data_IF_473921670671
#
_entry.id   IF_473921670671
#
_cell.length_a   1.000
_cell.length_b   1.000
_cell.length_c   1.000
_cell.angle_alpha   90.00
_cell.angle_beta   90.00
_cell.angle_gamma   90.00
#
_symmetry.space_group_name_H-M   'P 1'
#
loop_
_entity.id
_entity.type
_entity.pdbx_description
1 polymer ?
#
# COMPACT_ATOMS: atom_id res chain seq x y z
N UNK A 1 -79.02 5.50 -5.01
CA UNK A 1 -77.68 5.03 -6.09
C UNK A 1 -76.48 5.77 -6.12
N UNK A 2 -75.49 4.55 -5.73
CA UNK A 2 -73.76 4.63 -5.30
C UNK A 2 -73.25 4.11 -6.10
N UNK A 3 -72.62 4.68 -7.10
CA UNK A 3 -71.38 4.92 -7.77
C UNK A 3 -70.25 4.24 -6.77
N UNK A 4 -70.08 2.90 -6.76
CA UNK A 4 -68.35 2.41 -6.35
C UNK A 4 -67.50 1.89 -7.72
N UNK A 5 -66.33 3.49 -7.61
CA UNK A 5 -65.29 3.01 -8.70
C UNK A 5 -64.17 2.31 -7.95
N UNK A 6 -64.28 1.26 -9.10
CA UNK A 6 -62.80 0.31 -9.04
C UNK A 6 -61.54 1.24 -8.92
N UNK A 7 -60.69 1.39 -8.64
CA UNK A 7 -59.36 1.44 -9.10
C UNK A 7 -58.47 0.21 -9.14
N UNK A 8 -58.21 0.51 -10.24
CA UNK A 8 -57.09 -0.98 -11.00
C UNK A 8 -55.91 -0.55 -10.68
N UNK A 9 -55.14 -0.79 -9.37
CA UNK A 9 -53.34 -0.79 -9.35
C UNK A 9 -52.89 -1.22 -9.54
N UNK A 10 -52.17 -0.56 -10.92
CA UNK A 10 -50.76 -1.55 -11.90
C UNK A 10 -50.17 -1.59 -11.26
N UNK A 11 -49.38 -2.27 -10.74
CA UNK A 11 -48.10 -2.99 -10.15
C UNK A 11 -47.25 -2.69 -11.28
N UNK A 12 -46.26 -1.91 -11.68
CA UNK A 12 -44.78 -1.99 -12.72
C UNK A 12 -44.10 -2.85 -11.73
N UNK A 13 -43.48 -3.81 -11.74
CA UNK A 13 -42.60 -4.49 -11.34
C UNK A 13 -41.49 -4.00 -12.79
N UNK A 14 -40.63 -3.50 -12.14
CA UNK A 14 -39.49 -2.93 -12.77
C UNK A 14 -38.53 -3.52 -12.57
N UNK A 15 -38.61 -4.86 -13.70
CA UNK A 15 -37.20 -6.34 -13.37
C UNK A 15 -36.10 -5.20 -13.47
N UNK A 16 -35.22 -5.13 -12.49
CA UNK A 16 -33.84 -4.32 -12.51
C UNK A 16 -33.15 -5.63 -13.32
N UNK A 17 -32.57 -5.66 -14.19
CA UNK A 17 -31.62 -6.54 -14.81
C UNK A 17 -30.21 -6.58 -14.06
N UNK A 18 -30.38 -7.42 -12.79
CA UNK A 18 -29.16 -7.47 -12.07
C UNK A 18 -28.00 -8.49 -13.57
N UNK A 19 -27.46 -7.41 -13.78
CA UNK A 19 -26.09 -8.01 -14.88
C UNK A 19 -25.44 -9.08 -13.71
N UNK A 20 -25.40 -9.94 -13.40
CA UNK A 20 -24.80 -10.86 -12.96
C UNK A 20 -23.47 -10.69 -13.23
N UNK A 21 -22.90 -9.92 -12.56
CA UNK A 21 -21.56 -9.90 -13.28
C UNK A 21 -20.64 -11.65 -13.12
N UNK A 22 -20.03 -12.16 -14.10
CA UNK A 22 -19.62 -13.49 -14.26
C UNK A 22 -18.81 -13.65 -12.95
N UNK A 23 -18.69 -14.96 -12.37
CA UNK A 23 -17.96 -15.68 -11.66
C UNK A 23 -16.22 -14.94 -11.79
N UNK A 24 -15.75 -14.42 -10.50
CA UNK A 24 -14.15 -14.05 -10.64
C UNK A 24 -13.34 -15.08 -10.12
N UNK A 25 -12.57 -15.27 -10.59
CA UNK A 25 -11.44 -16.07 -9.84
C UNK A 25 -9.58 -15.54 -10.25
N UNK A 26 -9.03 -16.23 -9.54
CA UNK A 26 -7.13 -15.98 -9.54
C UNK A 26 -6.65 -17.63 -9.61
N UNK A 27 -5.46 -17.60 -10.50
CA UNK A 27 -4.58 -18.84 -10.07
C UNK A 27 -4.03 -18.53 -9.26
N UNK A 28 -3.42 -19.38 -8.35
CA UNK A 28 -2.90 -19.70 -7.18
C UNK A 28 -1.20 -20.18 -8.25
N UNK A 29 -1.07 -20.69 -9.20
CA UNK A 29 0.08 -21.11 -9.62
C UNK A 29 0.11 -21.04 -11.25
N UNK A 30 1.33 -20.55 -11.93
CA UNK A 30 1.06 -20.54 -13.32
C UNK A 30 0.26 -21.51 -14.22
N UNK A 31 -0.67 -20.76 -14.43
CA UNK A 31 -1.53 -21.74 -15.43
C UNK A 31 -2.31 -21.78 -16.76
N UNK A 32 -1.82 -22.72 -17.50
CA UNK A 32 -2.07 -22.82 -18.64
C UNK A 32 -3.54 -22.45 -19.63
N UNK A 33 -4.11 -22.04 -20.87
CA UNK A 33 -5.17 -21.30 -21.05
C UNK A 33 -5.23 -22.15 -22.47
N UNK A 34 -6.11 -22.93 -22.71
CA UNK A 34 -6.03 -24.02 -23.72
C UNK A 34 -7.38 -23.58 -24.61
N UNK A 35 -7.49 -23.50 -26.17
CA UNK A 35 -8.47 -23.79 -26.74
C UNK A 35 -9.76 -24.70 -26.80
N UNK A 36 -9.16 -25.89 -25.91
CA UNK A 36 -10.64 -26.83 -25.68
C UNK A 36 -10.15 -27.09 -24.23
N UNK A 37 -11.42 -27.76 -23.57
CA UNK A 37 -11.13 -28.14 -21.93
C UNK A 37 -10.69 -29.60 -22.31
N UNK A 38 -8.91 -29.51 -22.68
CA UNK A 38 -8.66 -30.48 -23.31
C UNK A 38 -6.95 -30.20 -23.05
N UNK A 39 -6.42 -31.14 -22.39
CA UNK A 39 -4.90 -30.32 -21.80
C UNK A 39 -3.83 -31.09 -22.95
N UNK A 40 -4.63 -31.86 -24.54
CA UNK A 40 -3.70 -32.42 -25.46
C UNK A 40 -4.43 -31.05 -26.41
N UNK A 41 -5.33 -30.14 -26.77
CA UNK A 41 -5.54 -28.96 -27.11
C UNK A 41 -4.27 -28.06 -27.12
N UNK A 42 -4.51 -27.15 -28.42
CA UNK A 42 -3.70 -25.86 -28.57
C UNK A 42 -3.34 -25.40 -27.06
N UNK A 43 -2.14 -24.96 -26.78
CA UNK A 43 -2.22 -23.57 -25.60
C UNK A 43 -2.58 -22.14 -26.69
N UNK A 44 -2.87 -21.79 -25.59
CA UNK A 44 -2.97 -19.96 -26.08
C UNK A 44 -2.24 -19.49 -25.18
N UNK A 45 -2.04 -19.59 -23.92
CA UNK A 45 -1.66 -18.44 -23.28
C UNK A 45 -1.49 -19.13 -21.84
N UNK A 46 -0.45 -18.15 -21.13
CA UNK A 46 -0.21 -18.61 -19.87
C UNK A 46 -0.31 -17.24 -19.34
N UNK A 47 -1.56 -18.15 -17.83
CA UNK A 47 -2.17 -17.23 -16.31
C UNK A 47 -1.49 -17.24 -15.41
N UNK A 48 -0.61 -15.40 -15.13
CA UNK A 48 0.43 -15.93 -14.15
C UNK A 48 -0.12 -15.75 -12.79
N UNK A 49 0.31 -15.95 -11.47
CA UNK A 49 -0.24 -16.31 -10.52
C UNK A 49 -1.09 -14.48 -10.09
N UNK A 50 -2.00 -14.32 -9.21
CA UNK A 50 -3.00 -13.79 -9.32
C UNK A 50 -3.57 -12.97 -9.96
N UNK A 51 -3.32 -13.10 -11.87
CA UNK A 51 -4.27 -13.07 -12.60
C UNK A 51 -5.60 -12.72 -12.48
N UNK A 52 -6.37 -12.19 -13.08
CA UNK A 52 -7.93 -11.66 -12.80
C UNK A 52 -8.07 -13.01 -13.86
N UNK A 53 -9.56 -13.67 -13.59
CA UNK A 53 -10.07 -14.65 -14.51
C UNK A 53 -11.49 -14.29 -14.40
N UNK A 54 -12.19 -14.22 -15.23
CA UNK A 54 -13.44 -13.80 -15.62
C UNK A 54 -14.18 -14.98 -15.63
N UNK A 55 -15.53 -16.09 -15.05
CA UNK A 55 -15.50 -17.02 -15.33
C UNK A 55 -16.48 -16.90 -16.49
N UNK A 56 -16.89 -17.92 -17.58
CA UNK A 56 -17.96 -17.58 -18.88
C UNK A 56 -18.47 -18.74 -18.37
N UNK A 57 -17.83 -19.99 -18.36
CA UNK A 57 -18.51 -21.37 -18.11
C UNK A 57 -17.44 -22.10 -16.82
N UNK A 58 -18.59 -23.38 -16.32
CA UNK A 58 -17.72 -24.36 -15.87
C UNK A 58 -18.16 -25.88 -15.89
N UNK A 59 -17.16 -26.97 -16.44
CA UNK A 59 -17.29 -28.45 -16.21
C UNK A 59 -16.74 -28.32 -15.00
N UNK A 60 -16.78 -29.58 -14.66
CA UNK A 60 -16.34 -30.39 -13.55
C UNK A 60 -14.66 -30.41 -13.47
N UNK A 61 -14.01 -30.43 -14.73
CA UNK A 61 -12.52 -30.16 -14.61
C UNK A 61 -11.76 -28.78 -14.74
N UNK A 62 -12.70 -28.33 -15.85
CA UNK A 62 -12.32 -27.17 -16.43
C UNK A 62 -13.22 -25.60 -16.38
N UNK A 63 -12.51 -24.76 -16.02
CA UNK A 63 -13.62 -23.33 -16.03
C UNK A 63 -13.20 -22.84 -17.99
N UNK A 64 -14.60 -22.56 -18.61
CA UNK A 64 -13.99 -20.96 -19.53
C UNK A 64 -13.95 -19.99 -18.87
N UNK A 65 -12.86 -19.23 -19.35
CA UNK A 65 -12.65 -17.87 -19.08
C UNK A 65 -11.90 -17.27 -19.51
N UNK A 66 -12.08 -15.20 -19.45
CA UNK A 66 -11.56 -14.40 -20.27
C UNK A 66 -10.66 -13.65 -19.26
N UNK A 67 -9.20 -13.85 -19.42
CA UNK A 67 -8.01 -14.18 -18.46
C UNK A 67 -7.50 -12.64 -19.19
N UNK A 68 -7.22 -11.83 -18.26
CA UNK A 68 -6.50 -10.04 -18.41
C UNK A 68 -4.88 -10.62 -18.19
N UNK A 69 -4.06 -10.53 -19.30
CA UNK A 69 -2.40 -11.32 -18.86
C UNK A 69 -1.74 -9.99 -18.64
N UNK A 70 -2.04 -8.69 -19.01
CA UNK A 70 -1.40 -7.93 -18.81
C UNK A 70 -1.88 -6.50 -18.29
N UNK A 71 -0.89 -6.07 -17.17
CA UNK A 71 -1.78 -5.09 -16.61
C UNK A 71 -2.07 -3.66 -17.04
N UNK A 72 -3.45 -3.58 -17.07
CA UNK A 72 -4.13 -2.29 -17.46
C UNK A 72 -3.31 -0.81 -17.51
N UNK A 73 -2.64 -0.80 -16.67
CA UNK A 73 -2.13 0.80 -16.35
C UNK A 73 -1.52 1.12 -17.19
N UNK A 74 -1.29 1.96 -17.74
CA UNK A 74 0.20 3.11 -18.21
C UNK A 74 1.43 3.81 -17.32
N UNK A 75 0.76 3.59 -15.60
CA UNK A 75 1.31 3.94 -15.04
C UNK A 75 2.58 3.20 -14.22
N UNK A 76 2.49 1.65 -14.98
CA UNK A 76 3.71 1.20 -14.67
C UNK A 76 4.84 1.02 -16.17
N UNK A 77 5.23 2.19 -16.38
CA UNK A 77 6.76 2.14 -17.20
C UNK A 77 7.75 1.53 -16.24
N UNK A 78 7.51 0.12 -15.73
CA UNK A 78 8.82 -0.72 -15.92
C UNK A 78 9.44 -1.33 -17.13
N UNK A 79 10.29 -0.89 -17.70
CA UNK A 79 10.88 -1.56 -18.90
C UNK A 79 10.39 -2.70 -19.19
N UNK A 80 8.92 -2.47 -19.88
CA UNK A 80 8.37 -3.74 -20.47
C UNK A 80 9.01 -3.16 -22.09
N UNK A 81 9.52 -4.46 -22.32
CA UNK A 81 9.78 -4.54 -23.87
C UNK A 81 8.51 -3.49 -24.87
N UNK A 82 8.83 -3.30 -25.68
CA UNK A 82 7.91 -2.57 -26.48
C UNK A 82 6.91 -3.19 -26.80
N UNK A 83 7.14 -4.49 -26.92
CA UNK A 83 5.53 -5.92 -27.22
C UNK A 83 5.10 -6.38 -26.19
N UNK A 84 4.84 -5.31 -25.01
CA UNK A 84 3.75 -5.64 -23.87
C UNK A 84 2.79 -6.03 -24.06
N UNK A 85 1.69 -6.52 -24.54
CA UNK A 85 0.54 -6.82 -24.99
C UNK A 85 -0.14 -6.38 -23.58
N UNK A 86 -0.43 -4.73 -23.99
CA UNK A 86 -1.17 -3.75 -22.93
C UNK A 86 -2.88 -4.14 -22.96
N UNK A 87 -2.96 -4.73 -21.97
CA UNK A 87 -4.24 -5.01 -22.38
C UNK A 87 -4.92 -6.21 -22.89
N UNK A 88 -4.33 -7.02 -23.22
CA UNK A 88 -4.37 -8.39 -23.90
C UNK A 88 -5.76 -9.17 -22.88
N UNK A 89 -6.78 -9.37 -23.81
CA UNK A 89 -7.26 -10.80 -22.87
C UNK A 89 -7.54 -11.37 -23.59
N UNK A 90 -7.51 -13.24 -23.48
CA UNK A 90 -7.52 -14.50 -23.82
C UNK A 90 -8.13 -15.19 -23.59
N UNK A 91 -9.03 -15.39 -23.88
CA UNK A 91 -10.57 -16.14 -24.15
C UNK A 91 -9.55 -17.71 -24.01
N UNK A 92 -10.16 -18.84 -23.05
CA UNK A 92 -9.82 -20.35 -23.14
C UNK A 92 -10.79 -20.72 -22.04
N UNK A 93 -9.74 -22.17 -22.13
CA UNK A 93 -9.95 -22.97 -20.79
C UNK A 93 -8.78 -22.89 -20.04
N UNK A 94 -9.09 -22.66 -18.61
CA UNK A 94 -7.93 -23.61 -17.55
C UNK A 94 -8.26 -24.60 -16.78
N UNK A 95 -7.48 -25.17 -16.37
CA UNK A 95 -7.76 -26.01 -15.26
C UNK A 95 -8.44 -25.47 -13.99
N UNK A 96 -9.95 -26.05 -13.37
CA UNK A 96 -10.52 -25.58 -12.41
C UNK A 96 -9.14 -25.57 -11.33
N UNK A 97 -8.75 -26.78 -11.16
CA UNK A 97 -7.91 -26.94 -9.73
C UNK A 97 -6.90 -26.07 -9.32
N UNK A 98 -6.38 -25.47 -10.63
CA UNK A 98 -5.56 -24.20 -10.01
C UNK A 98 -6.09 -22.80 -10.37
N UNK A 99 -7.39 -22.47 -9.74
CA UNK A 99 -7.78 -21.49 -10.03
C UNK A 99 -8.45 -21.43 -8.19
N UNK A 100 -8.53 -20.39 -7.90
CA UNK A 100 -9.33 -19.85 -6.53
C UNK A 100 -10.38 -19.33 -7.41
N UNK A 101 -11.80 -19.24 -6.27
CA UNK A 101 -12.87 -18.81 -6.92
C UNK A 101 -12.99 -17.91 -5.90
N UNK A 102 -14.04 -16.80 -5.10
CA UNK A 102 -14.75 -16.47 -4.51
C UNK A 102 -15.72 -17.14 -3.85
N UNK A 103 -16.14 -18.25 -4.33
CA UNK A 103 -16.88 -19.53 -3.62
C UNK A 103 -15.92 -20.89 -3.21
N UNK A 104 -14.85 -20.31 -3.70
CA UNK A 104 -13.65 -21.49 -3.11
C UNK A 104 -13.41 -21.49 -1.30
N UNK A 105 -13.64 -22.83 -0.36
CA UNK A 105 -13.73 -22.62 1.15
C UNK A 105 -12.38 -22.69 1.19
N UNK A 106 -12.15 -21.38 2.62
CA UNK A 106 -10.89 -21.01 2.66
C UNK A 106 -10.18 -20.62 2.10
N UNK A 107 -10.49 -19.93 0.75
CA UNK A 107 -9.76 -19.50 -0.37
C UNK A 107 -9.50 -17.64 -0.65
N UNK A 108 -9.40 -17.29 0.91
CA UNK A 108 -8.57 -16.27 1.45
C UNK A 108 -7.37 -16.60 2.18
N UNK A 109 -7.46 -17.46 3.03
CA UNK A 109 -6.23 -18.24 3.40
C UNK A 109 -5.34 -18.70 2.01
N UNK A 110 -5.82 -19.68 1.42
CA UNK A 110 -5.04 -19.84 0.23
C UNK A 110 -4.13 -19.23 0.03
N UNK A 111 -4.92 -18.10 -1.18
CA UNK A 111 -4.68 -16.69 -1.22
C UNK A 111 -3.42 -16.07 -1.03
N UNK A 112 -3.72 -15.64 0.43
CA UNK A 112 -2.84 -14.99 1.53
C UNK A 112 -1.37 -15.54 1.86
N UNK A 113 -1.47 -17.34 1.85
CA UNK A 113 -0.86 -18.09 2.31
C UNK A 113 0.30 -18.20 1.10
N UNK A 114 -0.26 -18.09 -0.04
CA UNK A 114 0.97 -17.90 -1.77
C UNK A 114 1.06 -16.97 -1.74
N UNK A 115 0.79 -15.80 -0.89
CA UNK A 115 1.03 -14.20 -1.33
C UNK A 115 2.65 -14.16 -0.11
N UNK A 116 2.04 -14.84 0.62
CA UNK A 116 3.35 -14.37 1.80
C UNK A 116 4.30 -15.85 1.11
N UNK A 117 4.36 -16.61 0.69
CA UNK A 117 5.56 -16.87 -0.01
C UNK A 117 6.28 -16.98 -0.88
N UNK A 118 5.44 -16.07 -1.81
CA UNK A 118 5.77 -14.78 -2.77
C UNK A 118 6.60 -13.72 -2.31
N UNK A 119 6.09 -13.40 -1.40
CA UNK A 119 7.08 -12.16 -0.88
C UNK A 119 8.36 -12.50 0.05
N UNK A 120 8.37 -14.14 0.32
CA UNK A 120 9.33 -14.52 1.03
C UNK A 120 10.18 -14.91 0.09
N UNK A 121 9.79 -15.25 -1.13
CA UNK A 121 10.65 -15.53 -2.57
C UNK A 121 11.27 -14.26 -2.77
N UNK A 122 10.97 -13.14 -2.80
CA UNK A 122 11.10 -11.95 -3.08
C UNK A 122 12.37 -11.12 -2.55
N UNK A 123 12.40 -11.50 -1.12
CA UNK A 123 13.27 -11.12 -0.33
C UNK A 123 14.41 -11.97 -0.02
N UNK A 124 14.69 -12.75 -0.71
CA UNK A 124 15.71 -13.47 -1.24
C UNK A 124 16.60 -13.26 -1.90
N UNK A 125 17.97 -13.18 -2.07
CA UNK A 125 18.79 -12.72 -2.96
C UNK A 125 18.90 -13.67 -4.27
N UNK A 126 18.47 -14.67 -4.57
CA UNK A 126 18.40 -15.25 -5.53
C UNK A 126 16.85 -16.11 -5.52
N UNK A 127 16.14 -15.36 -5.58
CA UNK A 127 14.74 -15.52 -5.29
C UNK A 127 13.73 -15.61 -6.63
N UNK A 128 13.02 -15.73 -6.56
CA UNK A 128 11.99 -16.20 -7.96
C UNK A 128 11.96 -14.92 -8.42
N UNK A 129 12.41 -14.54 -10.07
CA UNK A 129 11.98 -13.60 -10.96
C UNK A 129 10.61 -13.11 -10.95
N UNK A 130 10.40 -11.43 -10.17
CA UNK A 130 8.66 -11.65 -10.80
C UNK A 130 7.84 -12.10 -9.54
N UNK A 131 8.47 -12.46 -8.15
CA UNK A 131 8.11 -12.78 -7.43
C UNK A 131 7.05 -12.03 -6.21
N UNK A 132 8.12 -10.57 -6.11
CA UNK A 132 6.95 -9.10 -5.81
C UNK A 132 5.96 -9.20 -6.35
N UNK A 133 5.74 -8.94 -7.79
CA UNK A 133 4.65 -9.15 -8.41
C UNK A 133 3.77 -9.82 -8.08
N UNK A 134 3.97 -11.12 -8.10
CA UNK A 134 3.36 -12.32 -7.92
C UNK A 134 2.62 -12.12 -6.31
N UNK A 135 2.99 -11.76 -5.01
CA UNK A 135 3.03 -11.63 -3.84
C UNK A 135 1.57 -10.02 -3.53
N UNK A 136 2.38 -9.10 -4.48
CA UNK A 136 1.39 -8.06 -4.92
C UNK A 136 -0.22 -8.58 -5.00
N UNK A 137 -0.10 -8.93 -6.52
CA UNK A 137 -1.74 -9.48 -7.10
C UNK A 137 -2.24 -10.65 -6.32
N UNK A 138 -1.20 -11.40 -5.51
CA UNK A 138 -2.36 -12.35 -4.91
C UNK A 138 -2.72 -11.75 -3.17
N UNK A 139 -1.77 -11.25 -2.63
CA UNK A 139 -2.79 -9.92 -1.61
C UNK A 139 -3.65 -9.27 -1.97
N UNK A 140 -3.40 -8.85 -3.05
CA UNK A 140 -4.78 -7.56 -3.81
C UNK A 140 -5.90 -8.73 -3.97
N UNK A 141 -5.82 -9.89 -4.85
CA UNK A 141 -7.06 -10.68 -4.92
C UNK A 141 -7.44 -11.74 -3.81
N UNK A 142 -6.84 -11.33 -2.29
CA UNK A 142 -7.67 -11.50 -1.25
C UNK A 142 -8.47 -10.26 -0.93
N UNK A 143 -8.44 -9.49 -1.02
CA UNK A 143 -8.77 -8.29 -0.46
C UNK A 143 -10.30 -7.92 -1.47
N UNK A 144 -10.12 -8.27 -2.77
CA UNK A 144 -10.90 -8.21 -3.96
C UNK A 144 -11.84 -9.23 -4.36
N UNK A 145 -11.74 -10.35 -3.91
CA UNK A 145 -12.30 -11.87 -4.10
C UNK A 145 -13.50 -12.22 -2.84
N UNK A 146 -12.45 -11.79 -1.85
CA UNK A 146 -13.15 -11.98 0.03
C UNK A 146 -12.94 -10.51 0.90
N UNK A 147 -13.82 -9.79 0.36
CA UNK A 147 -13.81 -8.35 1.08
C UNK A 147 -13.88 -8.40 2.39
N UNK A 148 -15.15 -9.54 3.04
CA UNK A 148 -15.10 -9.65 4.48
C UNK A 148 -14.49 -10.37 4.77
N UNK A 149 -13.53 -10.62 4.39
CA UNK A 149 -12.47 -11.45 5.24
C UNK A 149 -11.47 -10.97 6.12
N UNK A 150 -11.45 -11.73 7.83
CA UNK A 150 -10.19 -10.91 8.59
C UNK A 150 -9.00 -10.66 7.68
N UNK A 151 -8.53 -11.41 6.99
CA UNK A 151 -7.03 -11.07 6.18
C UNK A 151 -7.59 -9.62 5.06
N UNK A 152 -8.98 -9.10 4.91
CA UNK A 152 -8.72 -8.66 3.63
C UNK A 152 -7.86 -7.32 4.24
N UNK A 153 -7.84 -6.83 5.03
CA UNK A 153 -7.58 -5.38 5.35
C UNK A 153 -6.06 -5.48 5.62
N UNK A 154 -5.18 -6.49 5.93
CA UNK A 154 -3.95 -6.88 5.89
C UNK A 154 -3.08 -7.10 4.25
N UNK A 155 -4.04 -7.98 3.72
CA UNK A 155 -3.69 -8.38 2.28
C UNK A 155 -4.11 -6.98 1.51
N UNK A 156 -4.78 -6.38 1.50
CA UNK A 156 -4.76 -5.08 0.56
C UNK A 156 -3.22 -4.07 1.57
N UNK A 157 -3.77 -3.97 2.50
CA UNK A 157 -2.25 -2.91 2.99
C UNK A 157 -0.73 -3.80 2.27
N UNK A 158 -0.36 -4.57 2.52
CA UNK A 158 0.74 -5.52 1.83
C UNK A 158 0.64 -5.53 0.39
N UNK A 159 -0.43 -5.77 -0.03
CA UNK A 159 -0.51 -5.27 -2.19
C UNK A 159 -0.13 -3.69 -1.89
N UNK A 160 -0.66 -2.80 -1.09
CA UNK A 160 0.30 -1.31 -1.24
C UNK A 160 1.55 -1.38 -1.25
N UNK A 161 1.69 -1.81 -0.28
CA UNK A 161 3.33 -1.56 0.46
C UNK A 161 4.23 -1.99 -0.24
N UNK A 162 4.33 -3.00 -1.01
CA UNK A 162 4.72 -3.98 -2.38
C UNK A 162 5.39 -2.75 -3.32
N UNK A 163 4.38 -2.50 -3.51
CA UNK A 163 4.14 -1.21 -4.33
C UNK A 163 4.50 -0.43 -4.26
N UNK A 164 4.45 0.60 -3.04
CA UNK A 164 5.35 1.54 -2.91
C UNK A 164 6.74 1.55 -2.27
N UNK A 165 6.59 0.23 -1.94
CA UNK A 165 8.60 -0.12 -1.72
C UNK A 165 9.10 -0.18 -2.95
N UNK A 166 9.01 -0.61 -3.83
CA UNK A 166 9.44 -0.46 -5.38
C UNK A 166 9.23 0.83 -5.96
N UNK A 167 8.45 1.74 -6.19
CA UNK A 167 8.05 3.16 -6.39
C UNK A 167 9.06 4.37 -5.60
N UNK A 168 9.20 3.92 -4.50
CA UNK A 168 10.25 4.68 -3.44
C UNK A 168 11.51 4.52 -3.49
N UNK A 169 11.48 3.22 -4.35
CA UNK A 169 13.04 2.79 -4.67
C UNK A 169 13.60 3.37 -5.37
N UNK A 170 12.43 3.67 -6.98
CA UNK A 170 12.75 3.92 -8.39
C UNK A 170 12.57 5.32 -8.12
N UNK A 171 12.26 6.56 -7.00
CA UNK A 171 12.38 7.69 -6.85
C UNK A 171 13.55 8.10 -6.43
N UNK A 172 13.94 7.48 -5.53
CA UNK A 172 14.89 7.26 -4.66
C UNK A 172 16.37 7.36 -5.72
N UNK A 173 16.67 6.43 -6.15
CA UNK A 173 17.61 6.14 -7.33
C UNK A 173 17.88 7.76 -7.93
N UNK A 174 16.78 8.60 -8.27
CA UNK A 174 16.82 9.41 -9.40
C UNK A 174 17.73 10.41 -9.15
N UNK A 175 18.49 11.39 -10.11
CA UNK A 175 19.05 12.25 -9.33
C UNK A 175 18.45 13.36 -8.76
N UNK A 176 17.05 13.52 -9.00
CA UNK A 176 15.87 14.57 -8.31
C UNK A 176 15.31 13.93 -6.79
N UNK A 177 15.76 12.52 -6.26
CA UNK A 177 15.47 12.45 -5.40
C UNK A 177 16.36 13.54 -3.96
N UNK A 178 17.31 14.57 -4.35
CA UNK A 178 18.13 15.62 -3.43
C UNK A 178 17.45 16.98 -3.50
N UNK A 179 16.38 16.95 -4.20
CA UNK A 179 16.16 18.33 -4.36
C UNK A 179 15.09 18.64 -3.22
N UNK A 180 15.55 20.11 -2.89
CA UNK A 180 14.21 20.24 -1.58
C UNK A 180 13.09 20.26 -2.02
N UNK A 181 12.92 20.63 -2.77
CA UNK A 181 11.33 21.04 -3.19
C UNK A 181 10.42 19.94 -3.53
N UNK A 182 9.33 19.39 -3.08
CA UNK A 182 8.91 17.58 -3.25
C UNK A 182 8.60 18.08 -4.53
N UNK A 183 7.60 19.00 -5.14
CA UNK A 183 7.39 18.76 -6.25
C UNK A 183 8.49 18.61 -7.57
N UNK A 184 9.86 18.96 -7.58
CA UNK A 184 10.78 18.98 -8.36
C UNK A 184 11.43 17.02 -8.12
N UNK A 185 10.91 16.38 -7.21
CA UNK A 185 10.91 15.23 -6.63
C UNK A 185 10.01 14.42 -7.79
N UNK A 186 10.28 13.21 -8.04
CA UNK A 186 9.40 12.31 -8.66
C UNK A 186 7.94 11.91 -7.31
N UNK A 187 7.35 11.66 -7.93
CA UNK A 187 6.26 11.32 -6.70
C UNK A 187 5.82 9.92 -6.83
N UNK A 188 5.59 9.30 -5.49
CA UNK A 188 4.95 7.68 -5.22
C UNK A 188 3.80 7.39 -5.75
N UNK A 189 3.46 6.79 -6.20
CA UNK A 189 1.73 6.92 -6.61
C UNK A 189 0.93 6.52 -5.23
N UNK A 190 0.08 7.24 -5.25
CA UNK A 190 -0.78 7.34 -3.44
C UNK A 190 -1.99 6.47 -3.54
N UNK A 191 -2.32 5.99 -4.93
CA UNK A 191 -3.51 5.60 -5.26
C UNK A 191 -3.85 4.37 -4.21
N UNK A 192 -2.96 3.25 -4.26
CA UNK A 192 -2.98 2.26 -3.51
C UNK A 192 -3.27 2.29 -1.95
N UNK A 193 -2.12 3.09 -1.21
CA UNK A 193 -2.59 3.46 -0.05
C UNK A 193 -3.85 4.07 0.70
N UNK A 194 -4.06 5.49 -0.68
CA UNK A 194 -5.49 6.06 -0.56
C UNK A 194 -6.80 4.78 -0.49
N UNK A 195 -6.37 3.69 -1.24
CA UNK A 195 -7.46 3.07 -1.20
C UNK A 195 -7.79 1.91 -0.27
N UNK A 196 -6.81 1.74 0.34
CA UNK A 196 -5.87 0.62 1.70
C UNK A 196 -6.80 2.13 3.04
N UNK A 197 -7.15 3.16 3.01
CA UNK A 197 -7.85 4.16 4.01
C UNK A 197 -9.01 4.23 3.84
N UNK A 198 -9.16 4.22 2.15
CA UNK A 198 -11.01 4.25 2.07
C UNK A 198 -11.52 2.83 2.32
N UNK A 199 -11.06 1.80 2.05
CA UNK A 199 -11.93 0.67 2.32
C UNK A 199 -11.77 0.05 3.73
N UNK A 200 -10.44 0.46 4.37
CA UNK A 200 -10.50 0.07 5.96
C UNK A 200 -10.84 1.08 6.97
N UNK A 201 -11.37 1.73 6.88
CA UNK A 201 -11.18 2.97 8.11
C UNK A 201 -10.88 2.24 9.51
N UNK A 202 -10.47 3.25 10.47
CA UNK A 202 -10.12 2.69 11.48
C UNK A 202 -9.29 1.36 12.14
N UNK A 203 -8.65 0.91 10.97
CA UNK A 203 -8.36 -0.46 11.68
C UNK A 203 -6.72 0.27 11.22
N UNK A 204 -5.11 -0.25 11.75
CA UNK A 204 -4.00 -0.53 12.12
C UNK A 204 -3.40 -0.07 10.41
N UNK A 205 -4.32 -0.63 9.69
CA UNK A 205 -3.87 -1.12 8.21
C UNK A 205 -4.11 0.33 7.19
N UNK A 206 -4.82 1.19 7.47
CA UNK A 206 -5.30 2.54 7.21
C UNK A 206 -4.57 3.67 7.89
N UNK A 207 -3.74 3.10 9.16
CA UNK A 207 -3.29 4.14 9.97
C UNK A 207 -1.86 3.93 8.89
N UNK A 208 -1.08 2.81 9.18
CA UNK A 208 0.07 2.20 8.20
C UNK A 208 -0.28 2.72 6.96
N UNK A 209 -0.87 2.90 6.05
CA UNK A 209 -0.99 3.18 4.96
C UNK A 209 -1.45 5.18 4.83
N UNK A 210 -1.63 5.46 5.95
CA UNK A 210 -1.64 7.29 5.53
C UNK A 210 -0.27 7.67 6.01
N UNK A 211 0.73 6.85 6.91
CA UNK A 211 1.90 7.00 7.66
C UNK A 211 3.02 7.30 6.35
N UNK A 212 2.70 6.22 5.48
CA UNK A 212 3.44 5.81 4.03
C UNK A 212 2.85 7.67 2.71
N UNK A 213 2.09 8.09 3.19
CA UNK A 213 1.80 9.27 2.70
C UNK A 213 2.40 10.36 2.74
N UNK A 214 2.86 10.49 4.09
CA UNK A 214 4.06 11.27 4.21
C UNK A 214 5.10 11.78 3.57
N UNK A 215 5.37 10.41 2.68
CA UNK A 215 6.59 10.60 2.13
C UNK A 215 6.98 11.70 1.06
N UNK A 216 5.74 11.69 0.87
CA UNK A 216 5.61 12.48 -0.87
C UNK A 216 5.56 13.71 -0.06
N UNK A 217 5.44 14.38 1.06
CA UNK A 217 5.67 15.63 1.73
C UNK A 217 6.65 16.33 2.16
N UNK A 218 7.26 15.30 2.49
CA UNK A 218 8.88 15.31 2.93
C UNK A 218 9.22 16.32 2.28
N UNK A 219 10.45 16.83 2.54
CA UNK A 219 11.63 17.84 1.73
C UNK A 219 12.63 16.51 1.47
N UNK A 220 13.53 16.98 0.24
CA UNK A 220 14.77 16.26 0.00
C UNK A 220 16.06 17.24 1.18
N UNK A 221 16.67 17.27 0.45
CA UNK A 221 18.17 17.91 1.38
C UNK A 221 17.44 19.33 1.87
N UNK A 222 17.19 19.57 3.90
CA UNK A 222 17.28 20.43 3.89
C UNK A 222 18.12 21.93 3.72
N UNK A 223 19.47 21.62 3.21
CA UNK A 223 20.58 22.54 3.27
C UNK A 223 21.19 23.85 4.05
N UNK A 224 20.28 23.43 5.37
CA UNK A 224 20.09 24.24 6.86
C UNK A 224 19.07 25.49 6.73
N UNK A 225 17.86 25.06 6.12
CA UNK A 225 17.10 26.01 5.87
C UNK A 225 15.90 25.51 6.61
N UNK A 226 15.66 26.51 7.49
CA UNK A 226 14.12 25.97 8.86
C UNK A 226 13.08 25.83 8.51
N UNK A 227 12.55 26.27 6.81
CA UNK A 227 11.21 25.89 6.41
C UNK A 227 10.80 24.44 6.26
N UNK A 228 11.79 23.46 6.18
CA UNK A 228 11.54 22.35 5.70
C UNK A 228 11.45 21.44 6.77
N UNK A 229 12.57 21.41 7.68
CA UNK A 229 11.98 20.86 9.30
C UNK A 229 11.10 20.71 10.45
N UNK A 230 10.76 22.43 10.17
CA UNK A 230 9.29 22.96 10.81
C UNK A 230 8.18 21.96 9.87
N UNK A 231 7.75 22.06 8.42
CA UNK A 231 6.87 21.68 8.15
C UNK A 231 6.56 19.90 7.91
N UNK A 232 7.64 19.87 8.26
CA UNK A 232 8.31 18.41 8.58
C UNK A 232 7.88 17.70 9.82
N UNK A 233 7.84 18.49 10.80
CA UNK A 233 7.96 17.89 12.09
C UNK A 233 6.04 18.21 12.24
N UNK A 234 5.65 19.53 12.09
CA UNK A 234 4.87 19.05 11.88
C UNK A 234 3.58 18.21 11.35
N UNK A 235 3.98 17.79 10.47
CA UNK A 235 3.45 16.77 9.26
C UNK A 235 3.35 15.19 10.11
N UNK A 236 4.52 15.02 11.24
CA UNK A 236 4.05 14.03 11.87
C UNK A 236 4.09 13.99 13.75
N UNK A 237 3.86 15.54 14.14
CA UNK A 237 2.89 16.17 14.79
C UNK A 237 1.49 15.51 15.08
N UNK A 238 0.89 16.41 13.74
CA UNK A 238 -0.57 15.69 13.35
C UNK A 238 -0.64 14.14 13.50
N UNK A 239 0.25 14.05 12.44
CA UNK A 239 0.12 12.25 12.03
C UNK A 239 -0.10 11.34 13.49
N UNK A 240 0.72 11.50 14.58
CA UNK A 240 0.73 10.82 15.83
C UNK A 240 -0.64 11.31 16.69
N UNK A 241 -1.01 12.81 16.18
CA UNK A 241 -2.59 13.10 16.87
C UNK A 241 -3.42 12.51 16.53
N UNK A 242 -3.66 12.68 14.73
CA UNK A 242 -4.71 11.95 14.29
C UNK A 242 -4.95 10.19 14.89
N UNK A 243 -3.34 9.63 15.02
CA UNK A 243 -3.35 8.47 14.81
C UNK A 243 -2.90 7.94 16.10
N UNK A 244 -3.29 8.16 17.29
CA UNK A 244 -2.71 8.22 17.99
C UNK A 244 -1.71 6.18 18.65
N UNK A 245 -2.98 5.38 18.45
CA UNK A 245 -3.07 3.84 18.50
C UNK A 245 -2.67 3.24 17.56
N UNK A 246 -1.53 3.77 16.33
CA UNK A 246 -0.93 3.45 15.21
C UNK A 246 0.13 2.41 15.80
N UNK A 247 0.79 1.73 15.17
CA UNK A 247 1.99 0.62 15.28
C UNK A 247 2.58 1.67 15.31
N UNK A 248 3.11 2.52 14.47
CA UNK A 248 4.13 3.81 14.05
C UNK A 248 4.03 5.31 14.68
N UNK A 249 2.78 5.80 15.33
CA UNK A 249 2.90 6.28 16.54
C UNK A 249 4.08 7.12 17.51
N UNK A 250 4.72 6.11 17.51
CA UNK A 250 6.29 6.08 18.22
C UNK A 250 7.11 6.92 17.29
N UNK A 251 7.09 6.11 15.85
CA UNK A 251 8.26 6.82 15.37
C UNK A 251 7.60 8.15 14.63
N UNK A 252 5.90 8.83 14.35
CA UNK A 252 6.28 9.61 13.96
C UNK A 252 6.29 10.98 15.11
N UNK A 253 6.41 10.51 16.40
CA UNK A 253 6.62 11.54 17.46
C UNK A 253 7.99 11.62 17.88
N UNK A 254 9.05 10.81 17.71
CA UNK A 254 10.14 10.76 17.21
C UNK A 254 11.15 11.49 16.43
N UNK A 255 10.34 10.92 14.99
CA UNK A 255 10.64 11.86 13.64
C UNK A 255 10.21 13.47 13.85
N UNK A 256 9.27 14.08 14.78
CA UNK A 256 8.87 14.94 14.90
C UNK A 256 9.73 15.54 16.09
N UNK A 257 10.94 15.02 16.76
CA UNK A 257 10.99 15.31 17.89
C UNK A 257 12.65 16.04 17.69
N UNK A 258 12.95 14.89 16.42
CA UNK A 258 14.36 14.99 16.06
C UNK A 258 14.14 16.37 15.02
N UNK A 259 13.65 16.67 13.92
CA UNK A 259 13.13 17.84 13.61
C UNK A 259 13.28 19.00 14.09
N UNK A 260 12.72 19.08 14.97
CA UNK A 260 12.60 19.92 16.05
C UNK A 260 14.00 19.91 17.37
N UNK A 261 14.83 19.55 17.33
CA UNK A 261 16.50 18.97 18.12
C UNK A 261 17.01 19.48 16.75
N UNK A 262 16.88 19.16 15.63
CA UNK A 262 17.73 19.87 14.25
C UNK A 262 17.61 21.19 14.12
N UNK A 263 16.11 21.74 14.08
CA UNK A 263 16.14 23.34 14.40
C UNK A 263 16.93 24.14 15.36
N UNK A 264 17.28 23.32 16.47
CA UNK A 264 18.06 24.35 17.49
C UNK A 264 19.85 24.27 17.22
N UNK A 265 20.19 24.21 16.01
CA UNK A 265 21.36 24.27 15.14
C UNK A 265 21.19 24.98 14.55
N UNK A 266 20.25 25.30 13.44
CA UNK A 266 20.13 25.90 12.43
C UNK A 266 19.85 27.19 12.93
N UNK A 267 18.86 27.68 13.95
CA UNK A 267 18.38 28.93 14.92
C UNK A 267 19.77 29.20 15.24
N UNK A 268 20.63 28.63 15.60
CA UNK A 268 21.80 29.10 16.38
C UNK A 268 22.97 29.75 14.91
N UNK A 269 22.64 29.24 14.10
CA UNK A 269 23.26 29.63 12.98
C UNK A 269 23.26 30.70 12.66
N UNK A 270 21.70 31.32 12.82
CA UNK A 270 20.64 32.54 12.04
C UNK A 270 20.63 33.60 13.34
N UNK A 271 21.68 33.19 14.44
CA UNK A 271 21.81 33.82 15.79
C UNK A 271 20.13 34.14 16.49
N UNK A 272 19.03 33.40 16.23
CA UNK A 272 18.34 33.28 17.41
C UNK A 272 18.04 32.45 17.98
N UNK A 273 18.28 33.22 19.29
CA UNK A 273 18.60 32.04 19.93
C UNK A 273 16.97 31.98 20.93
N UNK A 274 16.38 32.70 21.05
CA UNK A 274 14.86 32.64 20.87
C UNK A 274 13.98 31.58 20.55
N UNK A 275 14.43 31.36 19.29
CA UNK A 275 13.57 30.37 18.23
C UNK A 275 14.47 29.05 18.64
N UNK A 276 16.43 29.44 18.65
CA UNK A 276 16.51 27.97 19.37
C UNK A 276 16.04 27.20 20.44
N UNK A 277 15.55 28.28 21.43
CA UNK A 277 15.26 27.74 22.85
C UNK A 277 13.87 27.21 22.64
N UNK A 278 12.98 28.08 21.92
CA UNK A 278 11.20 27.54 21.34
C UNK A 278 11.36 26.08 20.81
N UNK A 279 12.45 25.82 19.84
CA UNK A 279 12.76 24.17 19.43
C UNK A 279 13.31 23.38 20.37
N UNK A 280 14.21 23.63 21.06
CA UNK A 280 14.70 22.71 22.19
C UNK A 280 13.67 22.40 23.01
N UNK A 281 12.40 23.08 23.52
CA UNK A 281 11.65 22.90 24.67
C UNK A 281 10.24 21.97 23.42
N UNK A 282 10.21 21.92 22.45
CA UNK A 282 9.17 21.11 22.04
C UNK A 282 9.86 19.93 21.40
N UNK A 283 11.70 19.90 20.86
CA UNK A 283 12.51 18.62 20.52
C UNK A 283 12.12 17.56 22.21
N UNK A 284 12.31 18.38 23.39
CA UNK A 284 12.42 17.39 24.85
C UNK A 284 10.83 17.19 24.94
N UNK A 285 9.94 17.55 24.51
CA UNK A 285 8.06 17.60 25.25
C UNK A 285 8.06 16.21 24.05
N UNK A 286 8.25 16.34 23.22
CA UNK A 286 7.84 15.29 21.93
C UNK A 286 8.64 13.82 22.27
N UNK A 287 9.75 14.20 22.56
CA UNK A 287 10.85 12.74 23.03
C UNK A 287 10.62 12.27 24.22
N UNK A 288 9.55 13.39 25.35
CA UNK A 288 9.48 12.82 26.80
C UNK A 288 8.61 12.36 26.14
N UNK A 289 7.01 12.53 25.37
CA UNK A 289 6.36 11.67 25.47
C UNK A 289 6.17 10.35 24.59
N UNK A 290 7.22 10.35 23.32
CA UNK A 290 7.36 9.34 23.26
C UNK A 290 8.22 7.85 23.87
N UNK A 291 9.52 8.59 24.63
CA UNK A 291 9.93 8.01 25.76
C UNK A 291 9.05 7.31 26.99
N UNK A 292 8.37 8.05 27.21
CA UNK A 292 7.62 7.52 28.18
C UNK A 292 6.03 6.88 28.08
N UNK A 293 5.69 6.90 26.85
CA UNK A 293 4.59 6.47 26.25
C UNK A 293 4.84 5.01 25.49
N UNK A 294 6.16 4.65 25.11
CA UNK A 294 6.60 3.89 24.27
C UNK A 294 7.95 2.67 24.72
N UNK A 295 7.83 2.85 25.92
CA UNK A 295 8.89 2.13 26.39
C UNK A 295 9.55 1.19 26.01
N UNK A 296 8.89 0.08 25.31
CA UNK A 296 9.23 -1.19 24.79
C UNK A 296 9.33 -1.13 23.18
N UNK A 297 9.67 0.50 22.38
CA UNK A 297 9.16 0.34 21.62
C UNK A 297 11.37 0.49 20.81
N UNK A 298 11.48 0.39 19.81
CA UNK A 298 13.07 1.03 19.27
C UNK A 298 12.92 2.54 19.31
N UNK A 299 12.01 3.06 18.85
CA UNK A 299 11.54 4.30 18.85
C UNK A 299 11.44 5.45 19.78
N UNK A 300 10.94 4.37 21.07
CA UNK A 300 11.21 4.59 22.67
C UNK A 300 12.12 4.99 22.84
N UNK A 301 13.09 4.15 22.72
CA UNK A 301 14.58 3.68 23.04
C UNK A 301 15.54 5.24 22.31
N UNK A 302 15.64 5.57 21.02
CA UNK A 302 16.00 6.56 20.12
C UNK A 302 15.37 7.85 21.13
N UNK A 303 14.04 7.70 21.58
CA UNK A 303 13.64 9.17 21.84
C UNK A 303 14.11 9.33 23.31
N UNK A 304 14.72 8.03 24.11
CA UNK A 304 15.30 8.22 25.57
C UNK A 304 16.94 9.14 24.72
N UNK A 305 17.29 8.42 23.95
CA UNK A 305 19.04 8.88 23.36
C UNK A 305 18.97 10.34 23.13
N UNK A 306 17.32 10.72 22.06
CA UNK A 306 17.30 12.24 22.08
C UNK A 306 17.07 13.29 23.42
N UNK A 307 16.74 12.50 24.01
CA UNK A 307 16.29 13.51 25.35
C UNK A 307 18.05 13.46 26.33
N UNK A 308 18.26 12.90 26.14
CA UNK A 308 20.11 12.79 26.47
C UNK A 308 20.91 13.53 25.69
N UNK A 309 20.70 13.73 24.80
CA UNK A 309 21.39 14.56 23.75
C UNK A 309 21.30 15.96 24.39
N UNK A 310 19.81 16.47 24.27
CA UNK A 310 18.71 17.47 24.19
C UNK A 310 19.30 17.56 25.73
N UNK A 311 19.42 17.36 26.96
CA UNK A 311 19.73 17.37 28.16
C UNK A 311 21.26 18.08 28.31
N UNK A 312 21.89 17.54 27.71
CA UNK A 312 23.71 17.38 27.79
C UNK A 312 23.98 18.31 27.02
N UNK A 313 23.26 19.36 25.92
CA UNK A 313 23.58 19.81 25.11
C UNK A 313 24.22 19.77 24.06
N UNK A 314 24.26 18.52 23.30
CA UNK A 314 24.80 18.03 22.87
C UNK A 314 23.94 18.43 21.25
N UNK A 315 24.67 18.89 20.44
CA UNK A 315 23.66 19.02 19.08
C UNK A 315 23.45 17.24 18.47
N UNK A 316 22.10 17.53 18.08
CA UNK A 316 21.84 15.64 17.63
C UNK A 316 21.83 16.18 15.84
N UNK A 317 21.97 17.29 15.05
CA UNK A 317 21.96 17.04 13.52
C UNK A 317 23.15 18.18 13.41
N UNK A 318 24.05 17.34 12.41
CA UNK A 318 25.16 18.40 11.47
C UNK A 318 26.34 17.66 12.13
N UNK A 319 26.14 16.12 12.91
CA UNK A 319 27.28 15.17 13.12
C UNK A 319 26.90 13.88 12.44
N UNK A 320 28.48 13.41 12.12
CA UNK A 320 28.27 12.54 10.99
C UNK A 320 27.92 11.48 11.14
N UNK A 321 27.06 10.82 12.34
CA UNK A 321 26.56 9.65 12.38
C UNK A 321 24.72 9.36 12.02
N UNK A 322 24.59 10.24 10.86
CA UNK A 322 23.45 9.98 10.32
C UNK A 322 23.48 9.22 8.82
#
# INVERSE_FOLDING_TARGET
MRKTASILLFMCLAATAVFALGDRGTPVTEAMIYISPDASSSKLARAGRGRELVILDTTEKWLHVEALLSDPRPDIEYAVNEDADEGKTVTGWIMKRDVILASTPDGDKILFGEAVDSEDQASQAHGRLGAAQDAQRLYYRVADLFPTSPLAADAMYRSADIRWQVDKADVLSKPSAREQDAYLRGEIDEHWMKEVIKRFPGTKWADLAAFHLIDNKLCGNWQGATKCPIKEAEIYEKYAADHPESPVSPEALYEAAWRWAALIEIYKTEDDEKKSADAKSKAMDLAGKAAAQFTRSDWGSRAHKLLYLLQQGIPAYGNAED
#
